data_IF_655408355068
#
_entry.id   IF_655408355068
#
_cell.length_a   1.000
_cell.length_b   1.000
_cell.length_c   1.000
_cell.angle_alpha   90.00
_cell.angle_beta   90.00
_cell.angle_gamma   90.00
#
_symmetry.space_group_name_H-M   'P 1'
#
loop_
_entity.id
_entity.type
_entity.pdbx_description
1 polymer ?
#
# COMPACT_ATOMS: atom_id res chain seq x y z
N UNK A 1 -19.66 -3.95 -3.52
CA UNK A 1 -19.37 -2.81 -2.57
C UNK A 1 -18.10 -3.16 -1.33
N UNK A 2 -18.64 -4.75 -1.09
CA UNK A 2 -17.41 -5.07 0.09
C UNK A 2 -15.94 -5.14 -0.37
N UNK A 3 -15.57 -5.47 -1.96
CA UNK A 3 -14.20 -5.28 -1.79
C UNK A 3 -13.35 -3.68 -2.36
N UNK A 4 -14.50 -2.85 -2.89
CA UNK A 4 -14.15 -1.32 -2.86
C UNK A 4 -14.59 -1.00 -1.47
N UNK A 5 -15.26 -1.29 -0.68
CA UNK A 5 -14.55 -0.44 0.49
C UNK A 5 -13.33 -1.35 1.79
N UNK A 6 -13.05 -2.25 1.49
CA UNK A 6 -12.00 -2.99 1.79
C UNK A 6 -10.52 -2.67 1.30
N UNK A 7 -10.49 -1.87 -0.34
CA UNK A 7 -9.59 -1.58 -0.85
C UNK A 7 -9.47 -0.06 -0.27
N UNK A 8 -10.43 0.53 -0.25
CA UNK A 8 -10.92 2.38 0.73
C UNK A 8 -9.82 2.03 2.25
N UNK A 9 -10.81 0.79 2.90
CA UNK A 9 -9.72 1.16 4.35
C UNK A 9 -8.68 0.28 4.42
N UNK A 10 -7.93 -0.45 3.19
CA UNK A 10 -6.63 -0.94 3.40
C UNK A 10 -5.72 0.74 2.91
N UNK A 11 -6.14 1.27 1.90
CA UNK A 11 -5.60 2.97 1.51
C UNK A 11 -5.54 3.65 2.51
N UNK A 12 -6.92 3.97 3.61
CA UNK A 12 -6.75 4.65 4.35
C UNK A 12 -6.03 4.17 5.86
N UNK A 13 -5.61 3.29 5.86
CA UNK A 13 -4.86 2.42 6.85
C UNK A 13 -3.56 2.99 6.48
N UNK A 14 -2.65 3.26 4.94
CA UNK A 14 -0.87 3.41 4.80
C UNK A 14 -1.43 4.64 4.56
N UNK A 15 -2.28 5.28 4.20
CA UNK A 15 -2.30 6.77 4.61
C UNK A 15 -2.02 7.44 5.49
N UNK A 16 -3.10 6.73 6.62
CA UNK A 16 -2.67 7.43 8.10
C UNK A 16 -1.50 7.44 8.93
N UNK A 17 -0.80 5.82 8.13
CA UNK A 17 0.58 5.59 8.85
C UNK A 17 1.16 6.54 7.94
N UNK A 18 1.66 6.46 6.91
CA UNK A 18 2.49 7.86 6.03
C UNK A 18 1.96 9.32 6.66
N UNK A 19 0.79 9.79 6.97
CA UNK A 19 0.60 11.27 7.18
C UNK A 19 1.32 10.90 8.94
N UNK A 20 1.33 10.11 9.23
CA UNK A 20 1.93 10.22 10.82
C UNK A 20 3.31 10.35 10.60
N UNK A 21 4.39 9.47 9.83
CA UNK A 21 5.21 9.56 9.59
C UNK A 21 5.84 11.39 8.76
N UNK A 22 5.12 11.98 8.03
CA UNK A 22 5.66 13.16 7.25
C UNK A 22 5.30 14.22 8.57
N UNK A 23 4.26 14.06 9.77
CA UNK A 23 4.04 14.76 10.44
C UNK A 23 4.94 14.72 11.64
N UNK A 24 6.31 13.88 11.30
CA UNK A 24 7.38 13.53 12.92
C UNK A 24 8.19 14.84 12.77
N UNK A 25 8.88 15.19 13.58
CA UNK A 25 9.81 16.26 13.88
C UNK A 25 11.26 15.20 13.24
N UNK A 26 12.09 16.47 13.27
CA UNK A 26 13.02 15.78 12.59
C UNK A 26 14.17 15.01 13.90
N UNK A 27 14.42 13.62 13.35
CA UNK A 27 14.66 12.48 14.43
C UNK A 27 14.70 11.40 14.16
N UNK A 28 14.67 10.54 15.02
CA UNK A 28 14.37 9.26 14.72
C UNK A 28 13.32 8.60 14.62
N UNK A 29 12.57 8.06 13.65
CA UNK A 29 11.37 7.48 13.23
C UNK A 29 11.19 6.15 14.35
N UNK A 30 9.86 6.54 15.08
CA UNK A 30 9.46 5.53 15.96
C UNK A 30 9.54 3.91 15.44
N UNK A 31 9.65 2.79 16.28
CA UNK A 31 9.76 1.48 15.73
C UNK A 31 8.42 0.88 15.19
N UNK A 32 7.45 1.30 16.03
CA UNK A 32 5.66 0.91 16.11
C UNK A 32 5.21 1.45 14.57
N UNK A 33 5.60 3.10 14.20
CA UNK A 33 5.35 3.22 13.38
C UNK A 33 5.92 2.87 12.19
N UNK A 34 7.23 2.76 11.71
CA UNK A 34 7.60 1.50 10.59
C UNK A 34 7.07 0.46 10.84
N UNK A 35 7.14 -0.39 11.72
CA UNK A 35 5.71 -1.11 11.77
C UNK A 35 4.75 -1.20 11.27
N UNK A 36 4.09 -0.28 11.34
CA UNK A 36 2.61 -0.03 11.06
C UNK A 36 2.53 0.31 9.61
N UNK A 37 3.65 0.87 8.88
CA UNK A 37 3.80 1.40 7.76
C UNK A 37 4.06 0.27 6.56
N UNK A 38 4.79 -0.72 6.95
CA UNK A 38 4.95 -1.68 6.38
C UNK A 38 3.99 -2.83 7.07
N UNK A 39 2.93 -3.02 7.38
CA UNK A 39 2.31 -3.84 7.70
C UNK A 39 1.30 -3.34 6.40
N UNK A 40 0.80 -1.91 6.69
CA UNK A 40 -0.44 -1.27 5.83
C UNK A 40 -0.08 -1.68 4.75
N UNK A 41 1.09 -1.24 3.88
CA UNK A 41 1.53 -0.95 2.73
C UNK A 41 1.68 -3.05 2.22
N UNK A 42 1.98 -3.92 3.04
CA UNK A 42 2.35 -5.16 2.86
C UNK A 42 0.27 -5.66 2.75
N UNK A 43 -0.18 -5.47 3.53
CA UNK A 43 -1.97 -5.89 3.43
C UNK A 43 -2.64 -4.97 1.78
N UNK A 44 -1.88 -4.00 1.99
CA UNK A 44 -2.77 -3.26 0.38
C UNK A 44 -1.70 -4.11 -0.52
N UNK A 45 -0.78 -4.61 -0.55
CA UNK A 45 -0.08 -4.96 -1.75
C UNK A 45 -0.13 -6.49 -1.77
N UNK A 46 -0.93 -7.29 -1.02
CA UNK A 46 -1.00 -8.61 -1.05
C UNK A 46 -3.11 -8.86 -1.24
N UNK A 47 -3.49 -7.78 -1.03
CA UNK A 47 -5.38 -8.00 -0.58
C UNK A 47 -5.21 -7.89 -2.43
N UNK A 48 -6.17 -9.19 -3.17
CA UNK A 48 -6.62 -8.99 -4.21
C UNK A 48 -8.12 -8.68 -4.53
N UNK A 49 -7.99 -7.39 -5.21
CA UNK A 49 -9.59 -6.79 -5.04
C UNK A 49 -10.52 -8.15 -6.44
N UNK A 50 -11.75 -8.26 -5.95
CA UNK A 50 -12.49 -9.39 -6.58
C UNK A 50 -13.21 -8.50 -7.62
N UNK A 51 -12.89 -7.09 -7.98
CA UNK A 51 -13.58 -5.98 -9.00
C UNK A 51 -12.48 -5.42 -9.59
N UNK A 52 -13.04 -4.71 -11.01
CA UNK A 52 -12.35 -3.96 -11.78
C UNK A 52 -12.23 -2.18 -10.88
N UNK A 53 -13.84 -1.87 -10.75
CA UNK A 53 -13.43 -0.59 -9.52
C UNK A 53 -12.06 -0.58 -8.05
N UNK A 54 -12.21 -2.10 -7.80
CA UNK A 54 -11.54 -2.25 -6.60
C UNK A 54 -9.74 -2.45 -7.40
N UNK A 55 -9.69 -2.82 -8.34
CA UNK A 55 -8.16 -2.87 -9.03
C UNK A 55 -7.73 -1.74 -9.45
N UNK A 56 -8.82 -0.70 -10.20
CA UNK A 56 -8.79 0.81 -10.44
C UNK A 56 -8.19 1.52 -9.03
N UNK A 57 -8.92 1.38 -8.52
CA UNK A 57 -8.40 2.36 -6.90
C UNK A 57 -7.35 1.97 -6.39
N UNK A 58 -7.04 0.51 -6.29
CA UNK A 58 -6.09 0.25 -5.49
C UNK A 58 -4.84 0.52 -6.62
N UNK A 59 -5.03 0.61 -8.20
CA UNK A 59 -3.66 1.05 -8.78
C UNK A 59 -2.86 2.14 -9.02
N UNK A 60 -4.85 3.17 -8.76
CA UNK A 60 -4.32 4.31 -8.36
C UNK A 60 -3.56 4.94 -7.94
N UNK A 61 -3.69 4.20 -6.04
CA UNK A 61 -2.84 4.54 -5.02
C UNK A 61 -1.77 3.98 -5.30
N UNK A 62 -1.21 2.83 -5.43
CA UNK A 62 -0.18 2.47 -5.58
C UNK A 62 0.98 3.34 -6.55
N UNK A 63 0.41 3.51 -7.99
CA UNK A 63 1.20 4.69 -8.73
C UNK A 63 1.33 5.54 -8.07
N UNK A 64 0.73 6.14 -7.51
CA UNK A 64 1.22 7.84 -6.88
C UNK A 64 1.78 7.53 -5.38
N UNK A 65 2.19 6.44 -5.36
CA UNK A 65 3.04 6.36 -3.76
C UNK A 65 3.94 5.79 -3.80
N UNK A 66 5.33 6.62 -3.55
CA UNK A 66 6.85 5.56 -3.53
C UNK A 66 7.19 4.11 -3.08
N UNK A 67 6.34 4.60 -2.12
CA UNK A 67 6.36 2.82 -0.96
C UNK A 67 6.55 1.41 -2.41
N UNK A 68 5.91 2.06 -3.20
CA UNK A 68 5.23 0.68 -4.47
C UNK A 68 5.88 0.83 -5.46
N UNK A 69 6.21 2.28 -6.33
CA UNK A 69 6.95 2.69 -7.66
C UNK A 69 8.76 2.17 -7.08
N UNK A 70 9.05 2.62 -6.32
CA UNK A 70 10.41 3.21 -6.28
C UNK A 70 10.19 5.04 -5.75
N UNK A 71 11.13 5.60 -5.13
CA UNK A 71 11.42 6.52 -4.98
C UNK A 71 12.78 6.75 -6.30
N UNK A 72 12.91 7.62 -6.97
CA UNK A 72 14.01 8.33 -7.80
C UNK A 72 15.25 7.71 -7.36
N UNK A 73 15.64 7.33 -6.22
CA UNK A 73 17.03 6.79 -6.06
C UNK A 73 16.80 5.57 -5.18
N UNK A 74 15.59 5.00 -4.61
CA UNK A 74 15.78 4.00 -3.61
C UNK A 74 14.63 2.73 -4.39
N UNK A 75 15.32 1.30 -3.89
CA UNK A 75 14.67 0.33 -4.42
C UNK A 75 12.99 0.51 -4.10
N UNK A 76 12.36 -0.18 -4.77
CA UNK A 76 10.87 -0.43 -4.05
C UNK A 76 11.09 -1.56 -3.35
N UNK A 77 10.25 -1.13 -2.00
CA UNK A 77 9.75 -2.17 -1.00
C UNK A 77 9.49 -3.57 -1.51
N UNK A 78 8.80 -3.17 -2.76
CA UNK A 78 7.89 -4.72 -3.26
C UNK A 78 8.47 -4.92 -4.42
N UNK A 79 8.94 -6.26 -4.60
CA UNK A 79 9.40 -6.50 -6.25
C UNK A 79 8.23 -6.99 -7.01
N UNK A 80 8.31 -6.40 -7.84
CA UNK A 80 7.30 -6.14 -9.81
C UNK A 80 6.46 -8.10 -9.59
N UNK A 81 7.22 -8.72 -8.91
CA UNK A 81 6.01 -10.07 -8.74
C UNK A 81 4.77 -10.04 -8.13
N UNK A 82 5.80 -9.80 -6.57
CA UNK A 82 4.71 -9.13 -5.60
C UNK A 82 3.88 -7.91 -5.74
N UNK A 83 4.42 -6.44 -6.49
CA UNK A 83 2.67 -5.99 -7.22
C UNK A 83 1.75 -6.77 -8.06
N UNK A 84 2.52 -7.24 -8.90
CA UNK A 84 1.71 -8.21 -10.22
C UNK A 84 0.44 -9.03 -9.16
N UNK A 85 1.43 -10.13 -8.40
CA UNK A 85 0.33 -10.56 -7.48
C UNK A 85 -0.50 -10.45 -6.86
N UNK A 86 -0.53 -9.10 -6.45
CA UNK A 86 -1.60 -8.58 -5.93
C UNK A 86 -2.94 -8.03 -6.43
N UNK A 87 -2.38 -8.27 -7.83
CA UNK A 87 -3.88 -7.94 -8.98
C UNK A 87 -4.08 -8.56 -9.69
N UNK A 88 -3.75 -9.87 -9.41
CA UNK A 88 -4.19 -11.26 -10.21
C UNK A 88 -5.28 -11.38 -9.30
N UNK A 89 -6.50 -12.30 -10.00
CA UNK A 89 -7.41 -12.86 -9.05
C UNK A 89 -6.90 -13.87 -8.07
N UNK A 90 -7.48 -13.94 -6.97
CA UNK A 90 -7.49 -15.19 -6.02
C UNK A 90 -7.67 -16.36 -6.86
N UNK A 91 -6.57 -17.61 -6.90
CA UNK A 91 -6.58 -18.54 -6.95
C UNK A 91 -8.27 -19.87 -6.42
N UNK A 92 -8.65 -20.16 -7.63
CA UNK A 92 -10.00 -20.98 -7.31
C UNK A 92 -9.83 -22.02 -6.56
#
# INVERSE_FOLDING_TARGET
MEDLSTVQALIDAHQTAMQRYDSLPDGDVPDDLVAQMDRTARALCSYRPATLDGVHLKAGYMVSCYVFVGAESGEPEFTRTELISGFLPAAA
#
